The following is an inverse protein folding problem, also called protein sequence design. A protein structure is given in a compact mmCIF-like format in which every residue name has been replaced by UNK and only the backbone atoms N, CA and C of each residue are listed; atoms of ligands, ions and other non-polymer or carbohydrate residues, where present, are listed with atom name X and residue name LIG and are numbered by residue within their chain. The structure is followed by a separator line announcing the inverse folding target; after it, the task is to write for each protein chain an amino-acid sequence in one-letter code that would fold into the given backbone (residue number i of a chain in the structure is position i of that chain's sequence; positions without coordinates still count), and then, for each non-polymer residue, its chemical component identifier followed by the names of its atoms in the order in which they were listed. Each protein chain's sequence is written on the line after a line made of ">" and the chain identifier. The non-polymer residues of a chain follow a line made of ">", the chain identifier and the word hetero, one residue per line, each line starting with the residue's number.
data_IF_466114708652
#
_entry.id   IF_466114708652
#
_cell.length_a   1.000
_cell.length_b   1.000
_cell.length_c   1.000
_cell.angle_alpha   90.00
_cell.angle_beta   90.00
_cell.angle_gamma   90.00
#
_symmetry.space_group_name_H-M   'P 1'
#
loop_
_entity.id
_entity.type
_entity.pdbx_description
1 polymer ?
#
# COMPACT_ATOMS: atom_id res chain seq x y z
N UNK A 1 7.36 0.01 -2.33
CA UNK A 1 5.90 0.01 -2.40
C UNK A 1 6.14 1.12 -3.58
N UNK A 2 5.16 0.76 -4.85
CA UNK A 2 5.42 1.66 -5.92
C UNK A 2 5.12 3.01 -5.96
N UNK A 3 3.99 3.10 -5.10
CA UNK A 3 3.30 4.69 -4.61
C UNK A 3 4.43 4.99 -3.75
N UNK A 4 5.45 4.96 -3.55
CA UNK A 4 6.77 5.44 -2.92
C UNK A 4 7.56 6.04 -3.92
N UNK A 5 7.80 5.19 -4.87
CA UNK A 5 8.81 5.71 -6.29
C UNK A 5 8.31 6.38 -7.08
N UNK A 6 6.50 6.02 -7.27
CA UNK A 6 5.78 7.59 -8.09
C UNK A 6 5.78 8.44 -7.27
N UNK A 7 5.38 8.68 -6.21
CA UNK A 7 5.70 10.20 -5.43
C UNK A 7 6.92 10.78 -5.72
N UNK A 8 7.90 10.01 -5.62
CA UNK A 8 9.31 10.23 -5.47
C UNK A 8 9.83 10.76 -6.68
N UNK A 9 9.03 10.32 -7.79
CA UNK A 9 9.60 10.45 -9.09
C UNK A 9 8.76 11.89 -9.89
N UNK A 10 7.24 12.40 -9.11
CA UNK A 10 6.40 13.11 -9.36
C UNK A 10 7.17 14.62 -8.32
N UNK A 11 7.84 14.12 -6.95
CA UNK A 11 8.33 15.42 -6.46
C UNK A 11 9.77 16.09 -7.66
N UNK A 12 10.19 15.12 -7.62
CA UNK A 12 11.44 14.96 -8.96
C UNK A 12 10.49 15.54 -10.00
N UNK A 13 10.12 15.53 -11.00
CA UNK A 13 9.48 16.31 -12.38
C UNK A 13 8.78 17.57 -11.52
N UNK A 14 8.57 17.51 -10.26
CA UNK A 14 8.23 18.97 -10.22
C UNK A 14 9.05 20.14 -9.93
N UNK A 15 10.24 19.47 -9.28
CA UNK A 15 11.64 20.67 -9.33
C UNK A 15 12.71 20.46 -10.40
N UNK A 16 11.81 19.92 -11.73
CA UNK A 16 12.73 19.98 -13.02
C UNK A 16 12.31 21.13 -13.67
N UNK A 17 13.22 22.05 -14.39
CA UNK A 17 12.79 22.73 -14.94
C UNK A 17 12.00 22.76 -16.30
N UNK A 18 11.10 23.21 -16.77
CA UNK A 18 10.01 23.67 -17.64
C UNK A 18 10.47 22.92 -19.21
N UNK A 19 11.65 23.32 -19.61
CA UNK A 19 12.22 22.41 -20.82
C UNK A 19 13.16 21.40 -20.86
N UNK A 20 12.48 20.70 -19.54
CA UNK A 20 13.41 19.42 -19.75
C UNK A 20 12.30 18.34 -20.14
N UNK A 21 13.08 17.37 -21.14
CA UNK A 21 11.67 16.47 -21.69
C UNK A 21 10.98 15.65 -20.71
N UNK A 22 11.63 14.98 -19.03
CA UNK A 22 10.72 14.31 -18.51
C UNK A 22 9.64 15.42 -17.76
N UNK A 23 9.72 16.94 -17.90
CA UNK A 23 8.75 17.67 -17.58
C UNK A 23 8.05 18.03 -18.39
N UNK A 24 8.09 17.88 -19.93
CA UNK A 24 6.98 18.12 -20.97
C UNK A 24 6.66 16.40 -20.76
N UNK A 25 7.28 15.99 -20.63
CA UNK A 25 6.78 14.29 -21.29
C UNK A 25 5.06 14.52 -19.93
N UNK A 26 5.71 14.48 -18.24
CA UNK A 26 4.72 14.55 -17.55
C UNK A 26 3.51 15.50 -18.14
N UNK A 27 3.59 16.28 -18.33
CA UNK A 27 2.58 17.27 -18.69
C UNK A 27 1.89 17.48 -19.85
N UNK A 28 2.35 16.74 -20.99
CA UNK A 28 1.61 16.06 -21.68
C UNK A 28 1.06 14.82 -21.41
N UNK A 29 1.10 14.25 -20.33
CA UNK A 29 0.50 13.01 -19.88
C UNK A 29 -0.68 13.49 -19.07
N UNK A 30 -0.51 14.37 -18.25
CA UNK A 30 -1.78 15.17 -17.67
C UNK A 30 -2.60 15.99 -18.37
N UNK A 31 -2.39 16.51 -19.64
CA UNK A 31 -3.23 16.94 -20.86
C UNK A 31 -4.01 15.74 -21.25
N UNK A 32 -3.32 14.70 -21.90
CA UNK A 32 -4.27 14.01 -21.89
C UNK A 32 -5.07 12.69 -20.94
N UNK A 33 -5.14 12.47 -19.93
CA UNK A 33 -5.79 12.14 -19.09
C UNK A 33 -7.25 12.84 -19.25
N UNK A 34 -7.27 14.35 -19.51
CA UNK A 34 -9.37 15.22 -19.86
C UNK A 34 -9.54 14.32 -21.15
N UNK A 35 -8.64 13.49 -21.88
CA UNK A 35 -9.34 12.69 -23.43
C UNK A 35 -9.38 11.72 -23.11
N UNK A 36 -8.28 10.74 -22.79
CA UNK A 36 -8.06 9.50 -22.04
C UNK A 36 -7.89 9.34 -20.65
N UNK A 37 -8.71 9.13 -20.18
CA UNK A 37 -9.10 8.58 -19.01
C UNK A 37 -8.65 7.39 -17.88
N UNK A 38 -7.83 6.56 -19.00
CA UNK A 38 -7.63 5.18 -18.89
C UNK A 38 -6.35 5.01 -17.50
N UNK A 39 -6.31 5.34 -16.44
CA UNK A 39 -5.10 4.56 -15.61
C UNK A 39 -4.38 3.54 -15.81
N UNK A 40 -4.78 2.61 -16.65
CA UNK A 40 -3.89 1.68 -16.92
C UNK A 40 -2.60 2.18 -17.97
N UNK A 41 -2.80 3.00 -18.90
CA UNK A 41 -1.73 3.57 -19.52
C UNK A 41 -1.09 4.72 -19.39
N UNK A 42 -1.75 5.40 -17.85
CA UNK A 42 -1.26 6.41 -16.98
C UNK A 42 -1.09 6.33 -15.87
N UNK A 43 0.35 6.81 -15.43
CA UNK A 43 0.47 6.72 -14.51
C UNK A 43 0.07 7.69 -13.69
N UNK A 44 0.13 9.27 -14.13
CA UNK A 44 -0.20 9.98 -13.67
C UNK A 44 -1.56 10.03 -13.16
N UNK A 45 -2.65 9.51 -13.75
CA UNK A 45 -3.52 9.12 -12.97
C UNK A 45 -3.58 8.14 -11.82
N UNK A 46 -2.55 7.21 -12.08
CA UNK A 46 -2.88 5.83 -11.00
C UNK A 46 -2.04 6.67 -9.77
N UNK A 47 -1.35 7.73 -9.90
CA UNK A 47 -0.98 8.80 -8.92
C UNK A 47 -1.65 9.38 -8.28
N UNK A 48 -2.97 9.94 -8.74
CA UNK A 48 -3.89 10.44 -7.80
C UNK A 48 -4.47 9.89 -7.48
N UNK A 49 -4.78 8.92 -7.96
CA UNK A 49 -6.27 7.70 -7.01
C UNK A 49 -5.10 7.25 -6.37
N UNK A 50 -4.07 6.65 -5.66
CA UNK A 50 -3.31 6.75 -4.75
C UNK A 50 -3.42 8.04 -3.76
N UNK A 51 -3.17 9.21 -4.54
CA UNK A 51 -3.14 10.52 -3.27
C UNK A 51 -4.74 10.58 -2.70
N UNK A 52 -5.83 10.37 -3.66
CA UNK A 52 -6.89 10.17 -3.00
C UNK A 52 -7.02 9.01 -1.73
N UNK A 53 -6.95 7.44 -2.08
CA UNK A 53 -6.47 6.98 -1.17
C UNK A 53 -5.76 7.15 -0.07
N UNK A 54 -5.07 7.83 0.21
CA UNK A 54 -4.11 8.52 1.27
C UNK A 54 -4.42 9.95 1.45
N UNK A 55 -5.95 10.20 1.11
CA UNK A 55 -6.59 11.55 1.35
C UNK A 55 -6.01 12.75 1.77
N UNK A 56 -5.25 12.77 0.35
CA UNK A 56 -4.28 13.74 -0.09
C UNK A 56 -4.67 14.16 -1.24
N UNK A 57 -5.51 13.92 -1.94
CA UNK A 57 -5.78 14.47 -3.19
C UNK A 57 -5.53 16.40 -3.71
N UNK A 58 -5.55 17.03 -2.84
CA UNK A 58 -5.03 18.26 -2.46
C UNK A 58 -4.32 18.93 -2.73
N UNK A 59 -2.86 17.78 -2.51
CA UNK A 59 -1.47 18.14 -3.31
C UNK A 59 -1.30 18.00 -4.55
N UNK A 60 -2.00 17.30 -5.29
CA UNK A 60 -2.59 17.02 -7.15
C UNK A 60 -2.49 18.50 -7.56
N UNK A 61 -3.56 19.30 -6.98
CA UNK A 61 -3.97 20.42 -7.54
C UNK A 61 -3.22 21.52 -7.08
N UNK A 62 -2.39 21.55 -5.62
CA UNK A 62 -1.48 22.38 -5.84
C UNK A 62 -0.36 22.67 -6.24
N UNK A 63 0.49 21.73 -6.61
CA UNK A 63 1.20 21.54 -7.78
C UNK A 63 3.20 22.09 -7.13
N UNK A 64 2.61 22.29 -5.91
CA UNK A 64 4.20 23.13 -5.19
C UNK A 64 5.36 22.50 -4.69
N UNK A 65 6.10 22.08 -5.39
CA UNK A 65 7.44 21.00 -5.41
C UNK A 65 7.28 21.11 -3.36
N UNK A 66 7.55 22.93 -3.17
CA UNK A 66 8.17 22.87 -1.22
C UNK A 66 6.69 21.70 -0.41
N UNK A 67 5.91 21.73 -1.18
CA UNK A 67 4.43 21.68 -0.48
C UNK A 67 4.62 19.82 -0.81
N UNK A 68 4.54 19.64 -1.45
CA UNK A 68 4.69 17.98 -2.09
C UNK A 68 5.74 17.20 -1.41
N UNK A 69 6.98 17.70 -1.01
CA UNK A 69 7.98 17.55 -0.44
C UNK A 69 8.14 16.92 0.83
N UNK A 70 7.35 18.29 1.40
CA UNK A 70 7.00 17.98 2.76
C UNK A 70 5.73 17.22 3.04
N UNK A 71 4.91 16.95 2.29
CA UNK A 71 4.23 16.15 2.71
C UNK A 71 4.43 14.35 2.72
N UNK A 72 5.78 14.44 1.61
CA UNK A 72 6.24 12.43 1.65
C UNK A 72 5.93 12.14 2.98
N UNK A 73 6.27 11.99 4.40
CA UNK A 73 6.44 11.01 5.62
C UNK A 73 4.43 11.08 5.66
N UNK A 74 3.66 12.15 5.85
CA UNK A 74 2.27 12.05 5.70
C UNK A 74 1.46 11.21 5.03
N UNK A 75 1.78 11.31 3.40
CA UNK A 75 1.45 10.49 2.37
C UNK A 75 1.96 9.02 2.52
N UNK A 76 3.19 8.48 3.13
CA UNK A 76 3.66 7.09 3.29
C UNK A 76 3.40 6.47 4.50
N UNK A 77 2.50 7.57 5.44
CA UNK A 77 1.61 7.31 6.56
C UNK A 77 0.47 7.01 7.04
N UNK A 78 -0.05 8.04 6.01
CA UNK A 78 -1.96 7.54 5.54
C UNK A 78 -1.84 6.66 4.74
N UNK A 79 -0.97 5.95 3.15
CA UNK A 79 -1.39 4.86 2.76
C UNK A 79 -1.12 3.74 3.30
N UNK A 80 -0.13 3.81 4.20
CA UNK A 80 -0.02 2.26 4.98
C UNK A 80 -1.55 2.63 5.95
N UNK A 81 -1.85 2.93 6.51
CA UNK A 81 -3.22 2.96 7.24
C UNK A 81 -4.08 2.69 6.99
N UNK A 82 -4.34 3.55 5.47
CA UNK A 82 -5.07 2.87 4.60
C UNK A 82 -5.87 1.79 4.03
N UNK A 83 -4.45 1.41 3.57
CA UNK A 83 -4.12 -0.41 3.08
C UNK A 83 -4.75 -1.07 4.26
N UNK A 84 -3.81 -0.95 5.34
CA UNK A 84 -4.71 -1.81 6.94
C UNK A 84 -5.57 -1.63 6.76
N UNK A 85 -6.37 -0.66 7.10
CA UNK A 85 -7.83 -0.39 6.93
C UNK A 85 -8.75 -1.43 5.95
N UNK A 86 -8.37 -1.50 5.11
CA UNK A 86 -8.52 -2.28 4.24
C UNK A 86 -8.45 -3.58 3.95
N UNK A 87 -7.48 -4.05 4.49
CA UNK A 87 -6.92 -5.12 4.91
C UNK A 87 -7.92 -5.71 5.67
N UNK A 88 -7.95 -5.16 7.01
CA UNK A 88 -8.51 -5.39 8.17
C UNK A 88 -10.21 -5.56 7.64
N UNK A 89 -11.05 -4.93 6.71
CA UNK A 89 -12.33 -4.87 6.44
C UNK A 89 -12.87 -5.96 5.52
N UNK A 90 -11.88 -6.37 4.71
CA UNK A 90 -11.51 -7.99 3.79
C UNK A 90 -11.86 -8.69 4.77
N UNK A 91 -10.47 -9.20 6.15
CA UNK A 91 -10.91 -9.75 6.41
C UNK A 91 -12.22 -10.78 7.24
N UNK A 92 -12.51 -9.22 7.63
CA UNK A 92 -13.98 -8.90 8.28
C UNK A 92 -14.99 -10.26 7.67
N UNK A 93 -14.96 -9.84 6.54
CA UNK A 93 -15.77 -10.40 5.50
C UNK A 93 -15.59 -11.34 4.86
N UNK A 94 -13.91 -12.04 5.12
CA UNK A 94 -13.80 -13.24 4.35
C UNK A 94 -14.35 -14.60 4.65
N UNK A 95 -15.14 -15.30 3.59
CA UNK A 95 -15.77 -16.78 3.79
C UNK A 95 -14.58 -17.45 4.31
N UNK A 96 -13.29 -17.24 4.17
CA UNK A 96 -12.37 -17.89 5.02
C UNK A 96 -11.52 -18.00 6.33
N UNK A 97 -12.38 -17.04 6.67
CA UNK A 97 -11.90 -16.73 8.03
C UNK A 97 -12.53 -17.31 9.18
N UNK A 98 -12.40 -18.29 10.00
CA UNK A 98 -13.12 -19.34 10.89
C UNK A 98 -12.57 -18.68 12.01
N UNK A 99 -11.50 -17.52 12.18
CA UNK A 99 -11.38 -17.44 13.68
C UNK A 99 -11.96 -15.95 13.76
N UNK A 100 -12.17 -15.82 14.88
CA UNK A 100 -13.57 -15.21 15.57
C UNK A 100 -14.07 -13.41 14.64
N UNK A 101 -14.93 -13.70 14.36
CA UNK A 101 -15.33 -12.28 14.37
C UNK A 101 -16.24 -11.93 15.82
N UNK A 102 -14.87 -11.16 16.77
CA UNK A 102 -15.36 -10.72 17.43
C UNK A 102 -14.66 -10.75 18.71
N UNK A 103 -13.74 -11.26 18.36
CA UNK A 103 -12.39 -11.22 19.89
C UNK A 103 -11.37 -9.99 19.50
N UNK A 104 -11.49 -9.33 20.40
CA UNK A 104 -10.60 -7.87 20.59
C UNK A 104 -9.41 -8.26 20.20
N UNK A 105 -9.52 -7.69 18.42
CA UNK A 105 -7.97 -8.11 17.59
C UNK A 105 -7.11 -6.48 18.81
N UNK A 106 -6.81 -7.39 19.67
CA UNK A 106 -5.53 -6.70 19.79
C UNK A 106 -4.43 -6.06 19.44
N UNK A 107 -3.53 -4.70 19.48
CA UNK A 107 -3.06 -4.00 18.24
C UNK A 107 -2.12 -5.24 17.78
N UNK A 108 -2.10 -5.33 16.17
CA UNK A 108 -1.57 -6.31 16.16
C UNK A 108 -0.17 -6.70 16.56
N UNK A 109 0.43 -7.57 17.59
CA UNK A 109 1.89 -8.07 17.83
C UNK A 109 1.92 -9.04 16.18
N UNK A 110 3.06 -8.83 15.96
CA UNK A 110 3.57 -9.59 14.26
C UNK A 110 3.70 -11.34 15.16
N UNK A 111 2.61 -12.06 14.53
CA UNK A 111 2.78 -13.51 14.79
C UNK A 111 4.59 -13.75 14.33
N UNK A 112 5.12 -14.46 15.84
CA UNK A 112 6.41 -14.75 15.70
C UNK A 112 6.75 -15.65 14.97
N UNK A 113 6.00 -16.41 14.06
CA UNK A 113 6.33 -17.50 12.82
C UNK A 113 6.45 -16.57 11.69
N UNK A 114 6.01 -15.49 11.37
CA UNK A 114 6.03 -14.17 10.39
C UNK A 114 7.76 -14.09 9.93
N UNK A 115 8.18 -13.65 11.68
CA UNK A 115 9.48 -13.41 11.83
C UNK A 115 10.51 -14.48 11.63
N UNK A 116 9.91 -16.21 11.71
CA UNK A 116 11.31 -16.93 11.63
C UNK A 116 11.73 -17.23 10.55
N UNK A 117 12.76 -17.46 10.46
CA UNK A 117 13.79 -17.91 9.05
C UNK A 117 13.27 -19.38 8.01
N UNK A 118 11.91 -19.34 8.36
CA UNK A 118 11.52 -20.41 7.50
C UNK A 118 11.13 -20.22 6.29
N UNK A 119 11.16 -21.37 5.03
CA UNK A 119 10.35 -20.98 4.12
C UNK A 119 9.54 -20.91 3.83
N UNK A 120 9.04 -19.65 2.92
CA UNK A 120 7.30 -19.20 2.78
C UNK A 120 6.54 -20.58 3.00
N UNK A 121 5.90 -21.50 2.65
CA UNK A 121 5.35 -23.00 2.22
C UNK A 121 4.95 -23.32 3.95
N UNK A 122 6.08 -23.03 4.68
CA UNK A 122 6.11 -23.47 6.22
C UNK A 122 5.24 -22.45 6.48
N UNK A 123 5.23 -21.01 6.43
CA UNK A 123 4.60 -19.73 7.42
C UNK A 123 3.16 -20.01 6.90
N UNK A 124 3.19 -20.15 5.45
CA UNK A 124 1.62 -20.55 4.61
C UNK A 124 1.00 -21.49 5.88
N UNK A 125 1.19 -22.55 5.72
CA UNK A 125 0.61 -23.76 6.26
C UNK A 125 0.40 -22.74 7.69
N UNK A 126 1.16 -22.72 8.32
CA UNK A 126 1.04 -22.21 9.76
C UNK A 126 0.02 -21.15 9.67
N UNK A 127 -0.47 -20.34 8.47
CA UNK A 127 -0.94 -19.23 8.83
C UNK A 127 -2.46 -19.95 8.40
N UNK A 128 -2.16 -20.81 7.79
CA UNK A 128 -3.68 -21.40 7.12
C UNK A 128 -4.71 -22.41 8.11
N UNK A 129 -3.10 -23.21 8.86
CA UNK A 129 -4.00 -23.86 9.98
C UNK A 129 -4.96 -22.77 11.30
N UNK A 130 -4.24 -22.30 11.49
CA UNK A 130 -4.46 -20.96 12.44
C UNK A 130 -5.95 -20.19 12.11
N UNK A 131 -5.81 -20.29 10.51
CA UNK A 131 -7.58 -19.40 9.95
C UNK A 131 -8.63 -20.50 9.91
N UNK A 132 -7.95 -21.86 10.07
CA UNK A 132 -9.31 -22.87 9.14
C UNK A 132 -9.59 -23.46 10.51
N UNK A 133 -9.06 -23.24 12.41
CA UNK A 133 -9.70 -24.13 13.12
C UNK A 133 -9.83 -23.12 14.35
N UNK A 134 -11.46 -23.03 15.09
CA UNK A 134 -11.50 -22.17 16.30
C UNK A 134 -10.84 -22.66 17.05
N UNK A 135 -10.46 -23.60 17.12
CA UNK A 135 -9.68 -24.75 18.77
C UNK A 135 -8.47 -23.96 18.24
N UNK A 136 -7.93 -24.03 19.92
CA UNK A 136 -6.04 -23.43 19.97
C UNK A 136 -5.42 -24.78 19.28
N UNK A 137 -4.48 -24.50 18.33
CA UNK A 137 -3.74 -25.08 17.80
C UNK A 137 -2.24 -25.02 18.07
N UNK A 138 -1.36 -25.54 18.85
CA UNK A 138 -0.07 -25.85 19.07
C UNK A 138 0.89 -26.16 18.17
N UNK A 139 1.73 -25.67 17.06
CA UNK A 139 2.28 -26.04 16.26
C UNK A 139 3.44 -26.18 16.58
N UNK A 140 4.54 -27.23 16.94
CA UNK A 140 6.20 -26.88 16.90
C UNK A 140 6.89 -27.61 16.05
N UNK A 141 7.67 -26.57 15.27
CA UNK A 141 8.66 -26.89 14.43
C UNK A 141 10.02 -27.38 14.80
N UNK A 142 10.47 -28.24 14.58
CA UNK A 142 11.73 -28.89 14.40
C UNK A 142 12.65 -29.08 13.54
N UNK A 143 13.50 -28.31 13.89
CA UNK A 143 14.58 -28.24 13.16
C UNK A 143 15.96 -29.53 13.17
N UNK A 144 15.60 -29.89 11.51
CA UNK A 144 16.73 -31.10 11.35
C UNK A 144 17.99 -30.09 11.22
N UNK A 145 19.39 -30.20 11.98
CA UNK A 145 20.10 -30.60 12.01
C UNK A 145 21.15 -31.23 10.79
#
# INVERSE_FOLDING_TARGET
>A
MIAKSMFGWWTKLLSMSPERLPRICFQRLIALSANFPDPKFNWTLQLKDVLEEAGLEDLWSRNDVAVVKGAKDKFLSSLLSSLHQADLSKAAVSSFNYCPRGSNIQPLQRELYLSSDHPLFSKRLLAQIRCANPAFCKIVLHHAS
#
